data_IF_521862184062
#
_entry.id   IF_521862184062
#
_cell.length_a   1.000
_cell.length_b   1.000
_cell.length_c   1.000
_cell.angle_alpha   90.00
_cell.angle_beta   90.00
_cell.angle_gamma   90.00
#
_symmetry.space_group_name_H-M   'P 1'
#
loop_
_entity.id
_entity.type
_entity.pdbx_description
1 polymer ?
#
# COMPACT_ATOMS: atom_id res chain seq x y z
N UNK A 1 -3.34 35.14 -37.56
CA UNK A 1 -4.57 34.74 -36.73
C UNK A 1 -4.07 33.63 -36.07
N UNK A 2 -4.55 33.60 -34.92
CA UNK A 2 -4.88 32.53 -34.27
C UNK A 2 -3.62 31.53 -33.75
N UNK A 3 -2.78 31.78 -32.53
CA UNK A 3 -2.27 30.63 -31.33
C UNK A 3 -3.28 29.50 -31.10
N UNK A 4 -3.26 28.42 -31.00
CA UNK A 4 -3.60 27.64 -30.05
C UNK A 4 -2.15 26.73 -29.49
N UNK A 5 -1.99 27.29 -28.27
CA UNK A 5 -0.93 26.21 -27.38
C UNK A 5 -2.14 25.80 -26.62
N UNK A 6 -2.20 23.86 -26.94
CA UNK A 6 -2.67 23.32 -25.84
C UNK A 6 -1.35 22.45 -25.58
N UNK A 7 -0.85 22.57 -24.67
CA UNK A 7 0.16 21.98 -23.71
C UNK A 7 -1.13 20.91 -23.03
N UNK A 8 -1.51 19.85 -23.04
CA UNK A 8 -1.86 18.96 -22.07
C UNK A 8 -0.55 17.83 -21.58
N UNK A 9 -0.09 18.67 -20.20
CA UNK A 9 0.97 17.71 -19.78
C UNK A 9 0.25 16.72 -19.18
N UNK A 10 0.96 15.02 -20.02
CA UNK A 10 0.51 13.99 -19.12
C UNK A 10 1.38 13.68 -18.21
N UNK A 11 1.10 13.43 -16.60
CA UNK A 11 1.94 13.15 -15.64
C UNK A 11 2.45 14.15 -14.57
N UNK A 12 1.48 14.64 -13.62
CA UNK A 12 1.74 15.35 -12.17
C UNK A 12 1.73 14.47 -10.97
N UNK A 13 0.36 13.41 -11.34
CA UNK A 13 -0.78 12.96 -10.70
C UNK A 13 0.55 11.92 -9.50
N UNK A 14 1.56 11.36 -10.33
CA UNK A 14 2.09 10.50 -9.84
C UNK A 14 3.50 10.64 -8.37
N UNK A 15 3.69 12.29 -8.50
CA UNK A 15 4.42 12.46 -7.56
C UNK A 15 3.92 12.77 -5.81
N UNK A 16 2.59 13.48 -6.52
CA UNK A 16 1.73 13.73 -4.87
C UNK A 16 1.16 12.39 -4.70
N UNK A 17 1.03 11.34 -5.20
CA UNK A 17 0.66 9.84 -4.68
C UNK A 17 1.78 9.34 -4.09
N UNK A 18 2.68 9.66 -3.94
CA UNK A 18 3.91 9.14 -3.41
C UNK A 18 4.17 9.68 -2.34
N UNK A 19 3.95 11.43 -2.30
CA UNK A 19 3.90 12.42 -1.29
C UNK A 19 3.01 11.50 -0.45
N UNK A 20 1.82 11.89 -0.19
CA UNK A 20 0.55 11.19 0.62
C UNK A 20 0.93 9.68 1.07
N UNK A 21 1.14 8.78 0.21
CA UNK A 21 1.29 7.92 0.62
C UNK A 21 2.85 7.70 1.73
N UNK A 22 3.58 8.67 1.00
CA UNK A 22 4.82 8.44 2.43
C UNK A 22 4.46 9.55 3.60
N UNK A 23 3.32 10.32 3.74
CA UNK A 23 2.82 10.68 4.86
C UNK A 23 2.00 9.57 5.48
N UNK A 24 1.30 8.97 4.77
CA UNK A 24 0.52 8.00 5.31
C UNK A 24 0.76 6.69 6.37
N UNK A 25 2.23 6.79 5.99
CA UNK A 25 3.06 5.69 6.13
C UNK A 25 3.73 5.97 7.49
N UNK A 26 4.19 7.51 7.68
CA UNK A 26 4.49 7.78 8.66
C UNK A 26 3.27 7.96 9.57
N UNK A 27 2.60 8.30 9.31
CA UNK A 27 1.35 8.56 10.51
C UNK A 27 0.84 7.13 11.10
N UNK A 28 1.20 6.60 10.52
CA UNK A 28 0.79 4.55 11.09
C UNK A 28 -0.63 4.43 10.35
N UNK A 29 -0.96 5.13 9.40
CA UNK A 29 -2.68 5.13 8.53
C UNK A 29 -3.15 3.67 8.44
N UNK A 30 -3.99 3.47 7.55
CA UNK A 30 -4.32 2.08 6.61
C UNK A 30 -4.38 2.48 5.07
N UNK A 31 -3.92 1.51 4.46
CA UNK A 31 -3.86 1.98 2.62
C UNK A 31 -5.00 0.57 2.68
N UNK A 32 -5.66 1.41 1.34
CA UNK A 32 -6.20 -0.10 0.67
C UNK A 32 -6.07 -0.60 -0.77
N UNK A 33 -6.41 -1.71 -1.19
CA UNK A 33 -6.08 -2.50 -1.81
C UNK A 33 -5.47 -1.97 -3.04
N UNK A 34 -5.95 -1.08 -3.75
CA UNK A 34 -5.46 -0.26 -5.06
C UNK A 34 -3.91 0.15 -4.72
N UNK A 35 -3.86 0.94 -3.88
CA UNK A 35 -2.89 1.44 -3.51
C UNK A 35 -1.53 0.45 -3.09
N UNK A 36 -1.85 -0.50 -2.35
CA UNK A 36 -0.69 -1.33 -2.33
C UNK A 36 -0.67 -2.25 -3.57
N UNK A 37 -1.15 -2.35 -4.46
CA UNK A 37 -0.84 -3.09 -5.62
C UNK A 37 -0.13 -2.24 -6.20
N UNK A 38 -0.04 -0.49 -6.52
CA UNK A 38 0.36 0.08 -7.21
C UNK A 38 2.04 0.11 -6.89
N UNK A 39 1.96 0.11 -4.81
CA UNK A 39 3.25 0.15 -4.24
C UNK A 39 4.05 -0.99 -4.35
N UNK A 40 3.62 -1.98 -4.08
CA UNK A 40 3.99 -3.18 -4.47
C UNK A 40 4.73 -4.13 -5.34
N UNK A 41 3.88 -2.90 -6.76
CA UNK A 41 3.74 -3.61 -8.15
C UNK A 41 3.73 -5.59 -8.05
N UNK A 42 2.81 -5.88 -7.30
CA UNK A 42 1.46 -6.97 -7.43
C UNK A 42 0.49 -7.05 -7.56
N UNK A 43 -0.18 -7.97 -8.63
CA UNK A 43 -1.03 -7.59 -8.87
C UNK A 43 -1.62 -8.61 -7.49
N UNK A 44 -3.08 -8.14 -7.32
CA UNK A 44 -4.57 -8.81 -6.29
C UNK A 44 -4.24 -10.17 -6.22
N UNK A 45 -3.95 -11.08 -7.23
CA UNK A 45 -3.84 -12.48 -7.39
C UNK A 45 -2.46 -12.89 -6.50
N UNK A 46 -1.14 -12.15 -7.01
CA UNK A 46 -0.11 -12.26 -6.47
C UNK A 46 0.14 -11.96 -5.00
N UNK A 47 -0.43 -10.84 -4.31
CA UNK A 47 -0.68 -10.18 -2.95
C UNK A 47 -1.42 -11.66 -2.43
N UNK A 48 -2.07 -12.21 -2.70
CA UNK A 48 -3.01 -12.93 -2.02
C UNK A 48 -2.39 -14.01 -1.96
N UNK A 49 -1.79 -14.68 -3.07
CA UNK A 49 -0.44 -16.20 -2.80
C UNK A 49 0.13 -16.02 -1.81
N UNK A 50 0.91 -14.41 -1.87
CA UNK A 50 2.06 -14.32 -0.87
C UNK A 50 1.75 -14.41 0.73
N UNK A 51 0.44 -13.75 0.64
CA UNK A 51 -0.43 -13.73 1.90
C UNK A 51 -0.55 -15.28 2.63
N UNK A 52 -0.99 -15.77 1.45
CA UNK A 52 -1.29 -17.26 2.11
C UNK A 52 0.32 -17.86 2.41
N UNK A 53 1.38 -17.60 1.90
CA UNK A 53 2.44 -17.87 2.15
C UNK A 53 3.11 -17.36 3.18
N UNK A 54 2.46 -16.33 3.88
CA UNK A 54 3.15 -15.78 5.16
C UNK A 54 4.29 -14.58 4.45
N UNK A 55 4.20 -14.16 3.29
CA UNK A 55 5.30 -13.53 2.68
C UNK A 55 4.71 -11.85 2.46
N UNK A 56 3.60 -11.79 3.00
CA UNK A 56 3.24 -10.63 2.75
C UNK A 56 2.45 -10.02 3.64
N UNK A 57 2.15 -8.66 4.11
CA UNK A 57 1.67 -8.41 4.97
C UNK A 57 -0.15 -8.90 4.92
N UNK A 58 -0.69 -9.11 6.14
CA UNK A 58 -2.81 -9.12 6.24
C UNK A 58 -3.43 -7.83 6.34
N UNK A 59 -4.40 -7.87 5.97
CA UNK A 59 -5.64 -6.90 5.88
C UNK A 59 -5.40 -6.95 7.51
N UNK A 60 -6.77 -5.95 7.84
CA UNK A 60 -6.77 -5.82 9.50
C UNK A 60 -8.30 -5.35 9.17
N UNK A 61 -8.79 -5.27 10.16
CA UNK A 61 -10.21 -4.54 10.28
C UNK A 61 -9.91 -3.06 10.92
N UNK A 62 -10.60 -2.38 10.36
CA UNK A 62 -10.68 -0.81 10.71
C UNK A 62 -11.61 -0.27 11.04
N UNK A 63 -11.82 0.08 12.71
CA UNK A 63 -12.75 0.66 13.54
C UNK A 63 -13.85 -0.30 13.86
N UNK A 64 -14.75 -0.22 13.40
CA UNK A 64 -16.00 -1.39 14.22
C UNK A 64 -16.03 -2.28 12.89
N UNK A 65 -15.11 -2.75 12.36
CA UNK A 65 -15.04 -4.21 11.29
C UNK A 65 -15.37 -4.30 9.98
N UNK A 66 -16.49 -2.91 9.50
CA UNK A 66 -16.93 -2.61 7.83
C UNK A 66 -15.74 -2.68 6.87
N UNK A 67 -14.78 -2.26 7.37
CA UNK A 67 -13.62 -2.02 6.22
C UNK A 67 -12.62 -2.68 6.29
N UNK A 68 -11.51 -3.54 5.76
CA UNK A 68 -10.54 -3.86 5.63
C UNK A 68 -9.23 -3.25 5.20
N UNK A 69 -7.84 -2.86 5.58
CA UNK A 69 -7.15 -2.29 4.89
C UNK A 69 -5.83 -2.98 5.57
N UNK A 70 -4.38 -2.79 4.98
CA UNK A 70 -2.87 -2.78 5.97
C UNK A 70 -2.54 -1.87 6.34
N UNK A 71 -1.84 -2.39 7.15
CA UNK A 71 -1.17 -1.19 8.22
C UNK A 71 -0.12 -0.33 7.21
N UNK A 72 -0.14 0.16 7.00
CA UNK A 72 0.66 1.53 5.87
C UNK A 72 2.77 1.31 6.64
N UNK A 73 2.91 1.06 8.23
CA UNK A 73 3.74 0.43 8.53
C UNK A 73 4.11 -0.58 8.33
N UNK A 74 3.62 -1.90 8.31
CA UNK A 74 3.54 -3.49 7.27
C UNK A 74 4.29 -3.28 6.14
N UNK A 75 3.51 -2.32 5.34
CA UNK A 75 3.63 -2.17 3.87
C UNK A 75 5.27 -1.78 3.60
N UNK A 76 5.25 -0.88 4.22
CA UNK A 76 6.46 0.08 4.17
C UNK A 76 7.75 -0.65 4.69
N UNK A 77 7.56 -1.69 5.25
CA UNK A 77 8.69 -2.69 6.45
C UNK A 77 8.94 -3.87 5.03
N UNK A 78 7.57 -4.40 4.69
CA UNK A 78 8.13 -5.09 3.62
C UNK A 78 8.42 -4.58 2.19
N UNK A 79 8.28 -3.68 2.13
CA UNK A 79 8.90 -2.61 0.82
C UNK A 79 10.39 -2.65 0.91
N UNK A 80 10.66 -2.10 2.09
CA UNK A 80 12.52 -2.31 2.68
C UNK A 80 12.79 -3.65 2.39
N UNK A 81 12.16 -4.67 2.38
CA UNK A 81 12.70 -6.33 2.80
C UNK A 81 11.97 -7.22 2.66
N UNK A 82 11.46 -7.27 1.37
CA UNK A 82 10.05 -8.26 0.63
C UNK A 82 10.64 -10.02 1.22
N UNK A 83 12.16 -9.95 0.79
CA UNK A 83 12.55 -11.61 1.30
C UNK A 83 12.70 -12.09 2.55
N UNK A 84 12.57 -11.43 3.44
CA UNK A 84 12.80 -11.46 4.65
C UNK A 84 11.89 -11.44 5.40
N UNK A 85 10.73 -10.84 4.94
CA UNK A 85 9.18 -10.97 5.35
C UNK A 85 8.94 -12.32 6.21
N UNK A 86 8.92 -12.00 7.14
CA UNK A 86 7.90 -13.36 7.75
C UNK A 86 6.96 -12.95 8.56
N UNK A 87 5.68 -13.60 8.85
CA UNK A 87 4.70 -13.43 9.43
C UNK A 87 5.01 -13.46 10.96
N UNK A 88 5.83 -12.59 11.49
CA UNK A 88 5.88 -12.74 13.12
C UNK A 88 5.38 -11.31 13.83
N UNK A 89 4.74 -10.26 13.54
CA UNK A 89 3.63 -9.19 14.03
C UNK A 89 2.60 -8.90 13.26
N UNK A 90 1.44 -10.00 13.11
CA UNK A 90 0.25 -9.30 12.53
C UNK A 90 -0.97 -10.12 13.74
N UNK A 91 -0.69 -11.71 13.78
CA UNK A 91 -1.65 -12.29 14.90
C UNK A 91 -1.33 -12.43 16.13
N UNK A 92 -0.72 -12.20 16.86
CA UNK A 92 -0.32 -12.21 18.68
C UNK A 92 -0.63 -10.95 19.23
N UNK A 93 -0.82 -10.09 19.65
CA UNK A 93 -1.02 -9.17 21.02
C UNK A 93 -2.28 -9.31 21.39
N UNK A 94 -2.84 -11.25 21.34
CA UNK A 94 -4.29 -11.07 21.85
C UNK A 94 -3.85 -12.42 23.34
N UNK A 95 -3.54 -12.01 24.42
CA UNK A 95 -3.39 -12.36 25.88
C UNK A 95 -4.19 -11.42 25.96
#
# INVERSE_FOLDING_TARGET
MNTKLESASPFVESDSSRIIASLIIEMNGFLGQKTVEVLSDLSHTEIHRRQRAGTFPKKEFIGDGQRKGYRAKEIQLWLKNPVTWKENNGAAERT
#
